data_IF_297703600773
#
_entry.id   IF_297703600773
#
_cell.length_a   1.000
_cell.length_b   1.000
_cell.length_c   1.000
_cell.angle_alpha   90.00
_cell.angle_beta   90.00
_cell.angle_gamma   90.00
#
_symmetry.space_group_name_H-M   'P 1'
#
loop_
_entity.id
_entity.type
_entity.pdbx_description
1 polymer ?
#
# COMPACT_ATOMS: atom_id res chain seq x y z
N UNK A 1 -3.30 8.29 -6.17
CA UNK A 1 -1.84 9.10 -6.98
C UNK A 1 -2.25 10.25 -7.71
N UNK A 2 -1.27 11.49 -7.70
CA UNK A 2 -1.45 11.97 -8.47
C UNK A 2 0.39 12.89 -9.04
N UNK A 3 -0.04 12.82 -10.38
CA UNK A 3 1.54 13.53 -10.64
C UNK A 3 1.58 14.41 -12.20
N UNK A 4 2.33 14.99 -12.45
CA UNK A 4 2.29 15.72 -13.84
C UNK A 4 2.43 14.41 -15.31
N UNK A 5 1.48 14.85 -16.11
CA UNK A 5 2.25 14.05 -16.87
C UNK A 5 2.70 14.91 -18.81
N UNK A 6 3.18 14.47 -19.86
CA UNK A 6 3.53 15.24 -20.86
C UNK A 6 2.13 15.50 -21.50
N UNK A 7 2.27 16.24 -22.56
CA UNK A 7 1.05 16.76 -23.77
C UNK A 7 0.80 15.30 -24.50
N UNK A 8 1.65 14.65 -24.78
CA UNK A 8 1.62 13.13 -25.60
C UNK A 8 0.82 12.21 -24.97
N UNK A 9 0.95 12.34 -23.70
CA UNK A 9 0.24 11.24 -22.70
C UNK A 9 -1.15 11.89 -22.62
N UNK A 10 -1.03 12.94 -22.28
CA UNK A 10 -2.82 13.70 -22.06
C UNK A 10 -3.26 13.23 -23.59
N UNK A 11 -3.08 13.48 -24.62
CA UNK A 11 -3.89 13.38 -25.82
C UNK A 11 -4.12 11.73 -25.98
N UNK A 12 -3.08 10.64 -25.80
CA UNK A 12 -3.69 9.64 -25.56
C UNK A 12 -4.81 8.85 -24.02
N UNK A 13 -5.11 9.58 -23.33
CA UNK A 13 -5.23 9.46 -21.72
C UNK A 13 -6.90 8.27 -21.75
N UNK A 14 -6.48 7.28 -21.65
CA UNK A 14 -8.28 6.87 -21.78
C UNK A 14 -9.22 7.32 -20.28
N UNK A 15 -10.64 7.19 -20.46
CA UNK A 15 -11.22 7.36 -19.27
C UNK A 15 -11.63 6.54 -18.54
N UNK A 16 -12.25 6.82 -17.46
CA UNK A 16 -12.00 5.60 -16.58
C UNK A 16 -13.24 4.67 -16.49
N UNK A 17 -13.39 3.42 -15.75
CA UNK A 17 -14.40 2.88 -15.92
C UNK A 17 -16.15 3.52 -15.86
N UNK A 18 -16.08 4.46 -15.33
CA UNK A 18 -17.85 5.58 -15.13
C UNK A 18 -17.20 6.57 -16.28
N UNK A 19 -16.70 7.10 -17.51
CA UNK A 19 -16.13 7.35 -18.46
C UNK A 19 -15.54 9.17 -17.69
N UNK A 20 -15.47 9.13 -16.85
CA UNK A 20 -14.65 10.33 -16.03
C UNK A 20 -13.04 10.43 -16.13
N UNK A 21 -12.27 11.73 -16.76
CA UNK A 21 -11.29 11.45 -17.20
C UNK A 21 -10.08 11.34 -15.84
N UNK A 22 -9.10 10.52 -16.16
CA UNK A 22 -8.00 10.69 -15.23
C UNK A 22 -6.74 11.81 -15.01
N UNK A 23 -7.30 12.69 -16.59
CA UNK A 23 -6.42 13.59 -16.44
C UNK A 23 -6.75 14.86 -15.63
N UNK A 24 -6.64 15.55 -15.07
CA UNK A 24 -7.29 17.43 -14.89
C UNK A 24 -5.91 18.81 -15.29
N UNK A 25 -6.51 19.16 -16.08
CA UNK A 25 -5.55 20.26 -16.49
C UNK A 25 -5.83 21.42 -15.27
N UNK A 26 -4.33 21.97 -15.44
CA UNK A 26 -4.18 23.04 -13.66
C UNK A 26 -3.05 23.98 -14.34
N UNK A 27 -3.61 25.59 -14.11
CA UNK A 27 -2.57 26.75 -14.44
C UNK A 27 -2.28 27.03 -12.77
N UNK A 28 -0.98 27.16 -12.56
CA UNK A 28 0.23 27.12 -11.19
C UNK A 28 1.14 28.32 -12.01
N UNK A 29 1.30 29.24 -11.03
CA UNK A 29 1.99 29.76 -11.46
C UNK A 29 2.94 30.15 -12.89
N UNK A 30 2.09 31.12 -13.77
CA UNK A 30 1.92 31.06 -15.59
C UNK A 30 2.30 29.44 -16.34
N UNK A 31 2.32 28.35 -15.74
CA UNK A 31 2.17 27.19 -16.41
C UNK A 31 1.10 26.25 -16.40
N UNK A 32 0.74 26.00 -17.39
CA UNK A 32 0.35 24.81 -17.69
C UNK A 32 0.36 22.87 -17.12
N UNK A 33 -0.41 22.39 -16.82
CA UNK A 33 -0.04 20.96 -15.98
C UNK A 33 -1.38 20.16 -16.63
N UNK A 34 -0.63 19.15 -16.93
CA UNK A 34 -1.73 17.86 -17.19
C UNK A 34 -1.61 16.50 -15.92
N UNK A 35 -2.75 16.97 -14.99
CA UNK A 35 -2.01 15.98 -13.84
C UNK A 35 -2.70 15.17 -13.88
N UNK A 36 -2.14 13.51 -14.23
CA UNK A 36 -2.73 12.73 -14.01
C UNK A 36 -3.49 12.29 -12.28
N UNK A 37 -4.40 11.95 -12.38
CA UNK A 37 -4.85 11.77 -10.52
C UNK A 37 -5.44 10.58 -10.70
N UNK A 38 -5.44 9.63 -9.61
CA UNK A 38 -6.63 8.69 -9.15
C UNK A 38 -6.67 8.40 -8.22
N UNK A 39 -8.00 8.29 -7.80
CA UNK A 39 -7.95 7.59 -5.86
C UNK A 39 -8.81 6.20 -5.87
N UNK A 40 -7.80 5.27 -5.10
CA UNK A 40 -8.52 3.83 -5.40
C UNK A 40 -9.51 4.16 -4.15
N UNK A 41 -10.34 3.71 -4.89
CA UNK A 41 -11.31 3.24 -3.38
C UNK A 41 -11.14 2.15 -2.87
N UNK A 42 -11.33 1.82 -1.29
CA UNK A 42 -10.83 0.13 -0.61
C UNK A 42 -9.52 0.23 -1.07
N UNK A 43 -8.41 0.90 -0.98
CA UNK A 43 -6.96 0.71 -1.43
C UNK A 43 -6.35 1.56 -0.02
N UNK A 44 -7.30 2.71 0.70
CA UNK A 44 -6.18 3.27 2.01
C UNK A 44 -5.96 2.15 3.23
N UNK A 45 -4.90 2.50 3.96
CA UNK A 45 -4.54 1.63 4.51
C UNK A 45 -5.24 0.79 5.70
N UNK A 46 -6.62 1.75 6.35
CA UNK A 46 -7.62 0.54 6.62
C UNK A 46 -8.48 -0.15 6.00
N UNK A 47 -8.59 0.13 4.91
CA UNK A 47 -9.75 -0.59 4.36
C UNK A 47 -8.68 -1.35 3.53
N UNK A 48 -7.66 -1.21 3.18
CA UNK A 48 -6.72 -2.05 2.59
C UNK A 48 -6.25 -3.21 3.66
N UNK A 49 -6.67 -2.97 4.84
CA UNK A 49 -6.84 -4.52 5.95
C UNK A 49 -7.60 -4.99 5.66
N UNK A 50 -9.26 -4.30 6.16
CA UNK A 50 -9.94 -5.13 5.39
C UNK A 50 -9.82 -6.04 3.53
N UNK A 51 -9.72 -5.75 3.02
CA UNK A 51 -9.70 -6.31 1.24
C UNK A 51 -8.47 -7.79 2.17
N UNK A 52 -7.49 -7.50 2.48
CA UNK A 52 -6.87 -8.91 2.95
C UNK A 52 -7.15 -9.47 3.78
N UNK A 53 -7.93 -9.45 4.69
CA UNK A 53 -8.90 -10.27 5.48
C UNK A 53 -9.81 -10.62 4.45
N UNK A 54 -10.62 -9.91 4.13
CA UNK A 54 -11.66 -10.38 3.18
C UNK A 54 -10.86 -11.66 1.92
N UNK A 55 -9.65 -11.34 1.89
CA UNK A 55 -8.69 -12.30 0.76
C UNK A 55 -8.71 -13.63 1.30
N UNK A 56 -8.89 -13.87 2.62
CA UNK A 56 -8.31 -14.88 3.64
C UNK A 56 -9.67 -15.73 3.66
N UNK A 57 -10.79 -14.92 3.31
CA UNK A 57 -12.52 -15.83 3.64
C UNK A 57 -12.55 -15.89 5.06
N UNK A 58 -12.50 -15.16 5.99
CA UNK A 58 -12.42 -15.27 7.51
C UNK A 58 -11.76 -16.56 7.99
N UNK A 59 -10.93 -17.53 7.42
CA UNK A 59 -10.06 -18.35 7.75
C UNK A 59 -9.28 -17.42 8.45
N UNK A 60 -7.97 -18.33 8.84
CA UNK A 60 -6.38 -18.07 9.00
C UNK A 60 -5.96 -16.98 8.24
N UNK A 61 -4.92 -15.92 8.56
CA UNK A 61 -4.47 -15.04 7.74
C UNK A 61 -2.58 -14.88 8.05
N UNK A 62 -2.08 -15.46 7.30
CA UNK A 62 -0.91 -15.51 7.22
C UNK A 62 -0.24 -13.70 7.52
N UNK A 63 -1.03 -12.88 7.17
CA UNK A 63 -0.89 -11.45 8.12
C UNK A 63 -0.93 -10.88 9.29
N UNK A 64 -1.55 -11.91 10.22
CA UNK A 64 -1.62 -12.02 11.20
C UNK A 64 -0.86 -12.24 12.07
N UNK A 65 -0.97 -11.70 13.33
CA UNK A 65 0.56 -11.92 14.19
C UNK A 65 0.36 -13.07 14.80
N UNK A 66 1.31 -13.96 15.42
CA UNK A 66 1.20 -14.85 16.52
C UNK A 66 0.76 -14.81 18.26
N UNK A 67 -0.02 -15.12 18.48
CA UNK A 67 -1.09 -14.93 19.83
C UNK A 67 -1.84 -13.82 19.97
N UNK A 68 -1.91 -13.07 18.77
CA UNK A 68 -3.20 -12.31 18.89
C UNK A 68 -4.52 -13.01 18.30
N UNK A 69 -5.81 -13.25 18.82
CA UNK A 69 -6.87 -13.44 18.25
C UNK A 69 -8.16 -12.64 18.86
N UNK A 70 -8.70 -11.90 17.79
CA UNK A 70 -9.62 -10.88 18.18
C UNK A 70 -10.41 -10.39 16.66
N UNK A 71 -10.86 -9.38 16.70
CA UNK A 71 -11.53 -8.63 15.03
C UNK A 71 -11.39 -7.46 14.71
N UNK A 72 -10.75 -7.48 13.21
CA UNK A 72 -10.98 -5.86 13.12
C UNK A 72 -12.12 -5.54 12.07
N UNK A 73 -12.74 -4.56 12.77
CA UNK A 73 -13.66 -3.54 12.56
C UNK A 73 -13.97 -2.68 11.17
N UNK A 74 -14.32 -2.58 10.20
CA UNK A 74 -14.07 -1.87 9.36
C UNK A 74 -15.46 -1.57 8.08
N UNK A 75 -16.24 -0.66 7.96
CA UNK A 75 -17.17 -0.35 6.96
C UNK A 75 -18.62 -1.19 7.72
N UNK A 76 -18.75 -1.51 8.61
CA UNK A 76 -19.51 -2.25 9.40
C UNK A 76 -19.63 -3.68 9.47
N UNK A 77 -18.40 -3.84 8.92
CA UNK A 77 -17.74 -5.15 9.17
C UNK A 77 -16.84 -6.05 9.67
N UNK A 78 -17.45 -6.86 10.55
CA UNK A 78 -16.33 -7.50 11.68
C UNK A 78 -15.55 -8.50 10.45
N UNK A 79 -14.19 -8.52 10.56
CA UNK A 79 -13.19 -9.15 10.54
C UNK A 79 -12.44 -10.09 10.94
N UNK A 80 -12.36 -11.27 11.19
CA UNK A 80 -11.87 -12.09 11.80
C UNK A 80 -10.03 -12.09 11.97
N UNK A 81 -9.49 -12.00 12.46
CA UNK A 81 -7.74 -11.84 12.94
C UNK A 81 -7.56 -13.24 13.68
N UNK A 82 -6.84 -13.91 12.80
CA UNK A 82 -6.60 -15.21 13.25
C UNK A 82 -5.06 -15.92 12.66
N UNK A 83 -3.84 -15.76 13.54
CA UNK A 83 -2.71 -16.34 12.64
C UNK A 83 -2.84 -18.00 12.05
N UNK A 84 -2.44 -18.57 11.38
CA UNK A 84 -2.38 -19.55 11.15
C UNK A 84 -1.65 -20.60 12.20
N UNK A 85 -1.35 -21.64 11.90
CA UNK A 85 -0.74 -22.50 13.58
C UNK A 85 0.78 -22.37 13.39
N UNK A 86 1.13 -22.23 12.48
CA UNK A 86 2.49 -21.40 11.89
C UNK A 86 3.50 -20.52 12.20
N UNK A 87 1.66 -19.57 12.56
CA UNK A 87 2.22 -18.07 13.30
C UNK A 87 2.33 -17.34 11.68
N UNK A 88 2.01 -15.98 11.40
CA UNK A 88 2.85 -15.08 10.25
C UNK A 88 3.75 -15.29 9.64
N UNK A 89 3.67 -14.86 8.33
CA UNK A 89 4.52 -15.54 7.32
C UNK A 89 4.66 -14.13 5.87
N UNK A 90 5.68 -13.35 6.10
CA UNK A 90 5.97 -12.45 5.14
C UNK A 90 5.79 -12.91 3.15
N UNK A 91 5.98 -13.53 2.88
CA UNK A 91 5.85 -14.71 1.92
C UNK A 91 4.56 -14.67 1.39
N UNK A 92 3.71 -15.57 2.76
CA UNK A 92 2.52 -15.79 2.70
C UNK A 92 1.55 -14.60 2.37
N UNK A 93 1.92 -13.94 3.45
CA UNK A 93 1.28 -12.34 3.70
C UNK A 93 1.19 -11.62 2.29
N UNK A 94 2.34 -11.78 1.54
CA UNK A 94 2.64 -10.42 0.07
C UNK A 94 1.77 -11.14 -0.55
N UNK A 95 1.59 -13.02 -1.02
CA UNK A 95 1.08 -12.87 -1.68
C UNK A 95 -0.47 -12.94 -1.73
N UNK A 96 -0.95 -12.92 -0.60
CA UNK A 96 -2.25 -12.15 0.14
C UNK A 96 -2.54 -11.20 -0.28
N UNK A 97 -2.03 -10.00 -0.04
CA UNK A 97 -1.56 -8.58 -0.36
C UNK A 97 -1.76 -8.28 -1.97
N UNK A 98 -0.95 -9.53 -2.94
CA UNK A 98 -1.23 -8.86 -4.68
C UNK A 98 -2.61 -9.21 -4.93
N UNK A 99 -3.23 -10.15 -3.97
CA UNK A 99 -4.59 -10.71 -4.64
C UNK A 99 -5.30 -9.55 -3.94
N UNK A 100 -5.57 -9.48 -2.64
CA UNK A 100 -6.44 -7.98 -2.37
C UNK A 100 -5.82 -6.79 -3.14
N UNK A 101 -4.96 -6.63 -3.96
CA UNK A 101 -4.60 -5.53 -4.72
C UNK A 101 -5.28 -5.68 -6.23
N UNK A 102 -5.74 -6.95 -6.63
CA UNK A 102 -5.80 -7.74 -7.79
C UNK A 102 -4.74 -7.01 -8.60
N UNK A 103 -3.50 -7.34 -8.64
CA UNK A 103 -2.95 -7.34 -9.71
C UNK A 103 -2.48 -8.11 -10.94
N UNK A 104 -3.19 -8.47 -10.54
CA UNK A 104 -3.39 -9.87 -12.28
C UNK A 104 -4.91 -9.28 -13.02
N UNK A 105 -5.41 -8.41 -12.49
CA UNK A 105 -6.38 -7.55 -13.40
C UNK A 105 -5.82 -7.70 -14.45
N UNK A 106 -7.29 -7.71 -15.50
CA UNK A 106 -7.23 -7.50 -17.34
C UNK A 106 -7.08 -6.56 -16.76
N UNK A 107 -5.38 -5.41 -17.94
CA UNK A 107 -5.54 -4.27 -17.93
C UNK A 107 -6.01 -4.32 -19.26
N UNK A 108 -6.79 -2.81 -19.61
CA UNK A 108 -7.13 -2.58 -20.93
C UNK A 108 -6.53 -1.91 -21.86
N UNK A 109 -5.61 -0.57 -21.03
CA UNK A 109 -4.71 0.37 -21.28
C UNK A 109 -3.31 0.31 -21.82
N UNK A 110 -2.51 0.92 -22.26
CA UNK A 110 -1.38 0.29 -22.80
C UNK A 110 -0.41 -0.52 -21.33
N UNK A 111 -1.09 0.50 -20.03
CA UNK A 111 0.14 -0.12 -18.85
C UNK A 111 -1.03 0.59 -17.64
N UNK A 112 -0.66 -0.40 -16.53
CA UNK A 112 -1.53 -0.43 -15.44
C UNK A 112 -0.85 -0.69 -14.54
N UNK A 113 -1.63 -0.02 -13.09
CA UNK A 113 -0.98 -0.18 -11.77
C UNK A 113 -1.36 -1.29 -11.46
N UNK A 114 -2.93 -1.78 -10.47
CA UNK A 114 -3.75 -2.64 -9.95
C UNK A 114 -5.02 -2.82 -10.15
N UNK A 115 -5.82 -3.59 -10.19
CA UNK A 115 -7.65 -3.49 -10.05
C UNK A 115 -7.45 -3.01 -12.08
N UNK A 116 -6.48 -2.85 -12.88
CA UNK A 116 -6.93 -2.67 -14.24
C UNK A 116 -7.13 -1.07 -14.27
N UNK A 117 -6.43 -0.33 -13.32
CA UNK A 117 -6.57 0.80 -13.49
C UNK A 117 -5.05 1.47 -14.48
N UNK A 118 -5.76 2.58 -15.20
CA UNK A 118 -4.13 2.98 -15.94
C UNK A 118 -3.14 3.61 -15.36
N UNK A 119 -2.24 3.18 -15.35
CA UNK A 119 -1.13 3.89 -14.38
C UNK A 119 -0.89 5.77 -15.07
N UNK A 120 -1.11 6.20 -15.74
CA UNK A 120 -0.93 7.68 -16.58
C UNK A 120 0.47 7.68 -17.21
N UNK A 121 0.82 6.61 -17.75
CA UNK A 121 2.19 6.34 -18.93
C UNK A 121 3.31 6.37 -18.18
N UNK A 122 3.76 6.95 -16.56
CA UNK A 122 4.56 7.14 -16.46
C UNK A 122 5.43 8.23 -16.72
N UNK A 123 7.01 8.15 -16.22
CA UNK A 123 7.97 9.96 -16.84
C UNK A 123 8.18 10.21 -15.48
N UNK A 124 9.24 11.71 -15.76
CA UNK A 124 9.70 11.95 -15.57
C UNK A 124 9.10 12.53 -13.80
N UNK A 125 7.53 13.07 -14.42
CA UNK A 125 6.38 13.57 -13.64
C UNK A 125 6.60 12.36 -11.84
N UNK A 126 7.07 11.49 -11.96
CA UNK A 126 6.99 10.11 -11.41
C UNK A 126 8.26 9.92 -10.95
N UNK A 127 9.19 10.22 -11.27
CA UNK A 127 10.54 10.00 -10.75
C UNK A 127 11.06 10.42 -9.19
N UNK A 128 10.60 11.73 -8.82
CA UNK A 128 10.32 11.61 -7.30
C UNK A 128 8.93 11.71 -6.66
N UNK A 129 8.96 10.79 -5.69
CA UNK A 129 7.57 10.76 -5.33
C UNK A 129 7.67 11.33 -3.76
N UNK A 130 6.36 11.61 -3.39
CA UNK A 130 6.36 12.28 -1.65
C UNK A 130 5.28 11.19 -1.55
N UNK A 131 5.37 10.86 -0.58
CA UNK A 131 4.59 9.59 -0.41
C UNK A 131 4.35 10.11 1.19
N UNK A 132 2.90 10.70 1.84
CA UNK A 132 2.09 10.82 2.77
C UNK A 132 1.57 10.14 3.71
N UNK A 133 1.21 10.66 4.92
CA UNK A 133 -0.08 10.20 5.87
C UNK A 133 0.55 8.80 6.05
N UNK A 134 -0.19 7.92 6.00
CA UNK A 134 -0.21 6.40 6.34
C UNK A 134 1.39 5.72 6.02
N UNK A 135 1.78 6.12 5.14
CA UNK A 135 3.03 5.64 4.09
C UNK A 135 4.12 6.35 5.69
N UNK A 136 4.01 7.84 5.67
CA UNK A 136 4.88 8.31 6.87
C UNK A 136 4.67 7.44 8.50
N UNK A 137 3.11 7.61 8.95
CA UNK A 137 2.84 7.01 9.87
C UNK A 137 3.37 5.44 10.39
N UNK A 138 3.35 4.77 9.12
CA UNK A 138 4.05 3.44 9.57
C UNK A 138 5.12 3.46 9.70
N UNK A 139 5.93 4.35 9.29
CA UNK A 139 7.47 4.38 8.69
C UNK A 139 7.92 4.90 10.24
N UNK A 140 7.26 6.10 10.75
CA UNK A 140 7.69 6.15 12.59
C UNK A 140 7.63 5.15 12.71
N UNK A 141 6.23 4.26 12.80
CA UNK A 141 5.81 2.79 14.13
C UNK A 141 7.09 1.86 14.22
N UNK A 142 7.71 2.05 12.95
CA UNK A 142 9.12 1.34 12.82
C UNK A 142 10.62 1.83 12.74
N UNK A 143 10.89 2.47 12.66
CA UNK A 143 11.82 3.83 12.95
C UNK A 143 12.57 4.08 11.83
N UNK A 144 11.65 3.83 10.71
CA UNK A 144 12.25 4.24 9.34
C UNK A 144 12.28 5.88 9.07
N UNK A 145 11.32 6.92 9.80
CA UNK A 145 11.22 8.05 10.06
C UNK A 145 11.19 8.74 11.25
N UNK A 146 12.28 9.52 11.97
CA UNK A 146 12.05 9.99 12.63
C UNK A 146 10.94 10.97 13.48
N UNK A 147 9.97 10.62 14.06
CA UNK A 147 8.49 11.56 14.71
C UNK A 147 8.85 12.80 14.52
N UNK A 148 10.23 12.94 14.76
CA UNK A 148 10.87 14.65 15.62
C UNK A 148 10.56 15.30 13.85
N UNK A 149 10.93 14.76 12.95
CA UNK A 149 10.89 15.57 11.38
C UNK A 149 9.86 15.26 10.50
N UNK A 150 9.11 16.33 9.97
CA UNK A 150 7.91 15.99 9.04
C UNK A 150 8.44 14.94 7.77
N UNK A 151 9.48 14.79 7.53
CA UNK A 151 9.46 13.51 6.40
C UNK A 151 11.00 13.05 6.49
N UNK A 152 11.19 11.82 5.78
CA UNK A 152 12.19 11.56 5.53
C UNK A 152 12.47 10.64 4.52
N UNK A 153 13.78 10.46 3.45
CA UNK A 153 14.02 9.70 2.32
C UNK A 153 13.78 8.08 3.11
N UNK A 154 12.84 7.88 2.63
CA UNK A 154 12.66 5.77 2.49
C UNK A 154 12.87 5.34 1.17
N UNK A 155 13.53 4.34 1.12
CA UNK A 155 13.23 3.50 -0.18
C UNK A 155 12.04 1.79 0.06
N UNK A 156 11.30 1.51 -0.70
CA UNK A 156 10.36 0.60 -0.52
C UNK A 156 11.14 -0.43 0.15
N UNK A 157 11.79 -1.07 -0.07
CA UNK A 157 12.81 -2.09 0.55
C UNK A 157 13.43 -2.24 2.16
N UNK A 158 13.12 -0.95 2.37
CA UNK A 158 13.10 -0.47 3.87
C UNK A 158 11.75 -0.96 4.62
N UNK A 159 10.48 -1.15 4.11
CA UNK A 159 9.07 -1.28 4.93
C UNK A 159 9.85 -3.20 5.02
N UNK A 160 9.97 -3.55 3.55
CA UNK A 160 10.12 -4.93 3.56
C UNK A 160 11.00 -5.31 4.40
N UNK A 161 12.03 -4.57 4.40
CA UNK A 161 13.01 -5.44 5.89
C UNK A 161 12.25 -5.33 7.52
N UNK A 162 11.47 -4.20 7.74
CA UNK A 162 11.28 -4.03 9.18
C UNK A 162 10.06 -4.98 8.83
N UNK A 163 9.29 -5.60 7.85
CA UNK A 163 8.45 -6.59 7.79
C UNK A 163 8.50 -8.08 7.81
N UNK A 164 9.61 -8.29 7.64
CA UNK A 164 10.34 -9.52 7.23
C UNK A 164 10.51 -10.07 9.46
N UNK A 165 10.94 -8.75 10.15
CA UNK A 165 11.21 -9.10 11.67
C UNK A 165 9.56 -8.61 12.27
N UNK A 166 9.15 -8.10 11.94
CA UNK A 166 7.93 -7.76 12.43
C UNK A 166 6.76 -9.16 12.54
N UNK A 167 6.44 -9.81 10.99
CA UNK A 167 5.95 -11.18 10.52
C UNK A 167 6.97 -12.30 11.32
N UNK A 168 7.90 -11.71 12.28
CA UNK A 168 8.38 -13.24 12.88
C UNK A 168 8.12 -12.87 14.46
N UNK A 169 7.23 -11.70 14.93
CA UNK A 169 7.65 -11.59 16.24
C UNK A 169 5.73 -11.99 16.72
N UNK A 170 6.00 -11.98 17.90
CA UNK A 170 4.50 -12.54 18.51
C UNK A 170 3.75 -11.03 19.05
N UNK A 171 2.59 -11.22 19.00
CA UNK A 171 2.31 -9.64 18.93
C UNK A 171 2.38 -9.40 20.45
N UNK A 172 2.88 -10.15 21.36
CA UNK A 172 3.01 -9.49 22.89
C UNK A 172 4.55 -9.37 22.79
N UNK A 173 5.22 -9.32 21.48
CA UNK A 173 6.60 -8.97 21.89
C UNK A 173 7.03 -7.39 20.76
N UNK A 174 6.09 -7.11 20.07
CA UNK A 174 6.36 -6.43 18.99
C UNK A 174 6.66 -4.82 19.72
N UNK A 175 6.16 -4.48 21.03
CA UNK A 175 6.54 -3.51 21.61
C UNK A 175 7.88 -3.22 21.89
N UNK A 176 8.78 -4.29 22.06
CA UNK A 176 9.92 -4.89 22.63
C UNK A 176 10.59 -4.22 21.48
N UNK A 177 10.59 -4.41 19.84
CA UNK A 177 11.09 -4.40 18.94
C UNK A 177 10.84 -3.55 18.01
N UNK A 178 9.73 -3.01 18.10
CA UNK A 178 8.98 -1.76 17.59
C UNK A 178 8.84 -0.71 18.43
N UNK A 179 9.37 0.39 19.43
CA UNK A 179 8.41 0.53 20.94
C UNK A 179 7.59 1.60 20.45
N UNK A 180 7.45 2.52 19.19
CA UNK A 180 7.07 3.35 18.92
C UNK A 180 5.99 2.82 18.10
N UNK A 181 5.47 1.47 17.95
CA UNK A 181 4.25 1.07 17.69
C UNK A 181 2.94 1.22 18.52
N UNK A 182 2.14 1.71 18.06
CA UNK A 182 0.54 2.03 18.34
C UNK A 182 -0.15 1.21 18.79
N UNK A 183 -0.81 1.28 20.16
CA UNK A 183 -1.28 -0.53 20.56
C UNK A 183 -2.60 -0.85 19.72
N UNK A 184 -3.50 0.12 18.47
CA UNK A 184 -4.44 -0.05 18.05
C UNK A 184 -3.58 -0.74 16.66
N UNK A 185 -2.60 -0.63 16.38
CA UNK A 185 -2.03 -1.13 15.25
C UNK A 185 -1.22 -2.17 15.59
N UNK A 186 -0.85 -2.65 16.48
CA UNK A 186 0.19 -3.47 16.99
C UNK A 186 -0.39 -4.93 16.07
N UNK A 187 -1.59 -5.67 15.78
CA UNK A 187 -1.79 -6.90 15.85
C UNK A 187 -1.96 -6.79 13.99
N UNK A 188 -1.57 -5.64 13.39
CA UNK A 188 -1.34 -5.32 12.19
C UNK A 188 -0.18 -4.74 11.43
N UNK A 189 0.58 -4.78 12.31
CA UNK A 189 2.00 -4.21 12.27
C UNK A 189 2.97 -4.68 10.80
N UNK A 190 2.47 -6.29 10.53
CA UNK A 190 3.18 -7.40 9.57
C UNK A 190 2.53 -6.84 8.16
N UNK A 191 1.12 -7.08 8.39
CA UNK A 191 0.16 -6.27 7.47
C UNK A 191 0.36 -5.35 6.92
N UNK A 192 0.70 -4.77 7.74
CA UNK A 192 0.82 -3.16 7.13
C UNK A 192 2.13 -2.84 6.50
N UNK A 193 3.21 -3.36 7.13
CA UNK A 193 4.39 -3.09 6.57
C UNK A 193 4.46 -3.95 5.19
N UNK A 194 3.52 -5.37 4.86
CA UNK A 194 3.79 -5.78 3.84
C UNK A 194 2.61 -4.99 2.33
N UNK A 195 1.65 -4.91 3.22
CA UNK A 195 0.79 -3.38 2.71
C UNK A 195 1.58 -2.56 1.47
N UNK A 196 2.16 -1.41 2.69
CA UNK A 196 3.21 -0.34 1.68
C UNK A 196 4.13 -0.90 0.77
N UNK A 197 5.10 -2.01 1.04
CA UNK A 197 5.93 -2.47 0.36
C UNK A 197 5.30 -2.77 -1.20
N UNK A 198 4.22 -3.96 -0.51
CA UNK A 198 3.95 -4.79 -1.74
C UNK A 198 2.55 -3.32 -2.51
N UNK A 199 2.40 -2.55 -2.50
CA UNK A 199 1.24 -1.12 -3.18
C UNK A 199 2.66 -0.12 -3.59
N UNK A 200 3.24 -0.31 -2.72
CA UNK A 200 4.84 0.69 -3.64
C UNK A 200 5.34 0.39 -5.25
N UNK A 201 5.79 -1.18 -4.69
CA UNK A 201 6.54 -1.78 -5.69
C UNK A 201 5.85 -2.51 -6.59
N UNK A 202 4.57 -3.17 -6.19
CA UNK A 202 4.06 -4.04 -7.03
C UNK A 202 2.64 -3.57 -7.65
N UNK A 203 2.15 -2.60 -6.78
CA UNK A 203 0.96 -2.08 -7.31
C UNK A 203 1.04 -0.97 -8.04
N UNK A 204 1.79 0.22 -7.53
CA UNK A 204 2.16 1.56 -8.41
C UNK A 204 3.41 1.34 -9.26
N UNK A 205 4.10 0.51 -9.19
CA UNK A 205 5.42 0.01 -10.04
C UNK A 205 6.21 1.17 -10.99
N UNK A 206 7.03 0.83 -10.07
CA UNK A 206 8.44 1.42 -11.07
C UNK A 206 9.32 0.17 -10.43
N UNK A 207 10.46 -0.39 -11.10
CA UNK A 207 11.24 -0.86 -11.20
C UNK A 207 12.49 -1.29 -9.60
N UNK A 208 12.04 -2.04 -8.85
CA UNK A 208 12.47 -2.58 -7.80
C UNK A 208 13.59 -3.91 -8.90
N UNK A 209 14.67 -4.11 -8.71
CA UNK A 209 15.04 -5.23 -9.54
C UNK A 209 14.24 -6.32 -8.53
N UNK A 210 14.01 -6.96 -8.94
CA UNK A 210 13.53 -8.74 -8.03
C UNK A 210 15.29 -9.25 -7.37
N UNK A 211 14.72 -8.89 -5.91
CA UNK A 211 15.85 -9.20 -5.22
C UNK A 211 16.21 -11.03 -5.13
#
# INVERSE_FOLDING_TARGET
>A
MAYAISNKQFAKAPQDVDGKPYVHKKHLMSKDYNLYVHSYLNYGQLAGRAEIFKASRNGSNPCALEGYEGYYSYGGVAYKVKAPKEGSNWKRCRRLTRQALNIKAKCINEECTFNGVWNGGGGDGQDTIHASSFFYDIGAQVGLVDPKFPSAIVKPVQYLKSAKVACQTKAADIKTVFPNTQDRNLPYLCMDLIYEYTLLVEGFGKYFPPL
#
